data_IF_373110720888
#
_entry.id   IF_373110720888
#
_cell.length_a   1.000
_cell.length_b   1.000
_cell.length_c   1.000
_cell.angle_alpha   90.00
_cell.angle_beta   90.00
_cell.angle_gamma   90.00
#
_symmetry.space_group_name_H-M   'P 1'
#
loop_
_entity.id
_entity.type
_entity.pdbx_description
1 polymer ?
#
# COMPACT_ATOMS: atom_id res chain seq x y z
N UNK A 1 39.71 23.08 13.68
CA UNK A 1 38.03 22.63 14.16
C UNK A 1 37.92 21.22 13.61
N UNK A 2 37.22 20.56 14.64
CA UNK A 2 37.92 18.80 14.07
C UNK A 2 36.73 18.34 12.49
N UNK A 3 37.21 17.54 12.11
CA UNK A 3 36.43 16.39 11.33
C UNK A 3 35.21 16.06 11.83
N UNK A 4 35.06 15.83 13.10
CA UNK A 4 33.30 15.55 13.63
C UNK A 4 32.61 16.13 13.66
N UNK A 5 32.86 17.69 13.64
CA UNK A 5 31.18 18.63 13.73
C UNK A 5 31.32 18.45 12.62
N UNK A 6 31.62 18.55 11.25
CA UNK A 6 31.20 18.10 9.81
C UNK A 6 30.30 17.23 9.76
N UNK A 7 30.48 16.03 10.08
CA UNK A 7 30.14 14.50 10.01
C UNK A 7 28.70 14.64 11.05
N UNK A 8 28.62 15.29 11.93
CA UNK A 8 27.29 15.76 12.74
C UNK A 8 26.45 16.44 11.95
N UNK A 9 27.01 17.39 11.23
CA UNK A 9 26.11 18.45 10.47
C UNK A 9 25.33 17.39 8.82
N UNK A 10 26.38 17.01 8.48
CA UNK A 10 25.33 16.36 7.71
C UNK A 10 24.48 14.97 7.47
N UNK A 11 24.28 14.51 9.10
CA UNK A 11 23.59 13.44 9.36
C UNK A 11 22.11 14.34 9.99
N UNK A 12 21.83 16.03 10.15
CA UNK A 12 21.27 16.42 11.03
C UNK A 12 19.81 16.00 10.07
N UNK A 13 18.83 15.63 10.10
CA UNK A 13 17.39 15.40 9.59
C UNK A 13 16.96 16.52 9.59
N UNK A 14 16.78 17.29 8.63
CA UNK A 14 15.96 18.73 8.62
C UNK A 14 14.48 17.89 8.33
N UNK A 15 14.25 17.69 9.70
CA UNK A 15 12.69 17.02 9.25
C UNK A 15 11.49 18.14 9.34
N UNK A 16 11.81 18.63 8.42
CA UNK A 16 10.53 20.27 7.88
C UNK A 16 9.27 19.89 8.31
N UNK A 17 8.45 20.35 9.09
CA UNK A 17 7.01 20.26 9.30
C UNK A 17 6.65 20.58 8.12
N UNK A 18 5.71 19.42 7.58
CA UNK A 18 4.57 19.33 6.08
C UNK A 18 3.59 19.85 7.03
N UNK A 19 3.00 20.79 6.61
CA UNK A 19 1.36 21.46 6.53
C UNK A 19 0.42 20.15 5.88
N UNK A 20 -0.26 19.90 7.34
CA UNK A 20 -1.46 18.53 6.99
C UNK A 20 -2.21 18.88 5.54
N UNK A 21 -2.46 20.74 5.58
CA UNK A 21 -3.56 20.77 4.64
C UNK A 21 -2.81 20.82 3.08
N UNK A 22 -1.68 20.59 2.99
CA UNK A 22 -0.53 20.38 2.02
C UNK A 22 -0.85 18.82 1.26
N UNK A 23 -0.89 17.91 2.11
CA UNK A 23 -0.64 16.68 2.07
C UNK A 23 -1.93 15.82 1.64
N UNK A 24 -2.89 16.09 2.50
CA UNK A 24 -4.07 16.25 2.68
C UNK A 24 -5.01 15.91 0.61
N UNK A 25 -4.80 16.93 0.19
CA UNK A 25 -5.19 16.57 -1.50
C UNK A 25 -4.44 15.37 -2.44
N UNK A 26 -3.08 15.07 -1.96
CA UNK A 26 -2.51 14.44 -2.81
C UNK A 26 -2.57 12.95 -2.28
N UNK A 27 -2.94 12.64 -1.08
CA UNK A 27 -3.89 11.75 -0.71
C UNK A 27 -4.99 11.04 -0.89
N UNK A 28 -5.99 12.07 -1.09
CA UNK A 28 -7.10 11.58 -1.66
C UNK A 28 -6.89 11.69 -3.28
N UNK A 29 -6.16 11.84 -3.91
CA UNK A 29 -6.16 12.03 -5.74
C UNK A 29 -5.22 10.46 -5.50
N UNK A 30 -4.53 10.18 -5.00
CA UNK A 30 -3.87 9.08 -5.08
C UNK A 30 -5.16 7.69 -4.13
N UNK A 31 -6.11 8.39 -3.43
CA UNK A 31 -7.18 7.27 -2.88
C UNK A 31 -8.00 7.22 -4.41
N UNK A 32 -8.65 8.19 -5.06
CA UNK A 32 -9.33 7.98 -6.19
C UNK A 32 -8.59 7.31 -7.12
N UNK A 33 -7.07 7.22 -7.53
CA UNK A 33 -6.58 6.42 -8.41
C UNK A 33 -6.35 4.97 -7.80
N UNK A 34 -6.30 4.92 -6.57
CA UNK A 34 -6.56 3.18 -6.52
C UNK A 34 -8.11 2.75 -7.13
N UNK A 35 -8.81 3.38 -6.46
CA UNK A 35 -10.00 3.38 -6.62
C UNK A 35 -10.55 2.67 -8.44
N UNK A 36 -10.03 3.49 -9.28
CA UNK A 36 -10.07 3.57 -10.77
C UNK A 36 -9.49 2.38 -10.83
N UNK A 37 -7.94 2.40 -10.20
CA UNK A 37 -7.23 0.91 -10.45
C UNK A 37 -7.99 -0.49 -10.21
N UNK A 38 -8.44 -0.21 -8.85
CA UNK A 38 -8.83 -1.18 -8.78
C UNK A 38 -10.28 -1.86 -9.59
N UNK A 39 -11.25 -0.86 -9.89
CA UNK A 39 -12.43 -1.02 -10.61
C UNK A 39 -12.09 -1.95 -11.94
N UNK A 40 -11.06 -1.33 -12.72
CA UNK A 40 -10.16 -2.08 -13.26
C UNK A 40 -9.79 -3.36 -13.00
N UNK A 41 -9.10 -3.85 -12.48
CA UNK A 41 -9.03 -5.31 -11.99
C UNK A 41 -10.15 -6.04 -11.43
N UNK A 42 -11.79 -5.22 -10.57
CA UNK A 42 -12.77 -5.65 -10.57
C UNK A 42 -13.27 -5.91 -12.30
N UNK A 43 -13.52 -5.24 -12.77
CA UNK A 43 -13.62 -5.29 -14.39
C UNK A 43 -13.51 -6.17 -14.93
N UNK A 44 -11.88 -7.17 -14.66
CA UNK A 44 -11.43 -7.58 -15.73
C UNK A 44 -11.86 -9.43 -15.03
N UNK A 45 -12.89 -9.64 -14.17
CA UNK A 45 -13.71 -10.77 -13.91
C UNK A 45 -14.38 -10.10 -15.00
N UNK A 46 -14.59 -11.44 -15.88
CA UNK A 46 -15.50 -11.86 -17.23
C UNK A 46 -16.80 -10.79 -17.21
N UNK A 47 -17.32 -10.19 -18.19
CA UNK A 47 -18.41 -9.20 -17.71
C UNK A 47 -19.74 -9.99 -17.62
N UNK A 48 -20.19 -11.25 -18.20
CA UNK A 48 -21.42 -11.89 -18.27
C UNK A 48 -21.93 -12.67 -17.11
N UNK A 49 -21.53 -12.03 -16.06
CA UNK A 49 -22.29 -11.83 -14.81
C UNK A 49 -23.11 -10.88 -13.84
N UNK A 50 -24.60 -10.93 -14.08
CA UNK A 50 -25.35 -9.92 -13.72
C UNK A 50 -24.83 -9.60 -11.88
N UNK A 51 -24.64 -8.78 -11.63
CA UNK A 51 -23.43 -8.01 -10.44
C UNK A 51 -25.06 -8.21 -9.03
N UNK A 52 -25.39 -8.97 -8.36
CA UNK A 52 -26.19 -8.79 -7.15
C UNK A 52 -25.39 -8.00 -6.19
N UNK A 53 -25.76 -6.91 -6.14
CA UNK A 53 -24.83 -6.01 -5.07
C UNK A 53 -25.73 -6.09 -3.79
N UNK A 54 -25.72 -7.31 -3.00
CA UNK A 54 -26.28 -7.60 -1.66
C UNK A 54 -25.23 -7.12 -0.59
N UNK A 55 -25.41 -5.66 -0.05
CA UNK A 55 -24.33 -5.48 1.09
C UNK A 55 -24.87 -5.85 1.86
N UNK A 56 -24.09 -7.03 2.35
CA UNK A 56 -24.39 -7.81 3.67
C UNK A 56 -23.86 -6.61 5.16
N UNK A 57 -24.66 -5.92 5.71
CA UNK A 57 -24.47 -5.23 6.64
C UNK A 57 -24.30 -6.11 7.87
N UNK A 58 -22.95 -6.44 7.88
CA UNK A 58 -21.85 -6.93 9.24
C UNK A 58 -22.10 -6.20 10.21
N UNK A 59 -23.23 -6.37 11.31
CA UNK A 59 -23.83 -5.34 12.33
C UNK A 59 -23.01 -5.58 13.78
N UNK A 60 -22.35 -6.61 13.56
CA UNK A 60 -21.53 -7.28 14.73
C UNK A 60 -20.42 -6.37 15.45
N UNK A 61 -19.33 -5.94 14.51
CA UNK A 61 -18.43 -5.34 14.94
C UNK A 61 -18.58 -3.59 14.64
N UNK A 62 -19.55 -3.25 14.51
CA UNK A 62 -19.88 -1.88 14.03
C UNK A 62 -19.57 -1.05 15.13
N UNK A 63 -20.40 -1.28 16.55
CA UNK A 63 -20.30 -0.30 17.33
C UNK A 63 -18.82 -0.31 18.56
N UNK A 64 -17.77 -1.50 18.36
CA UNK A 64 -16.74 -1.59 19.00
C UNK A 64 -16.05 -0.50 18.22
N UNK A 65 -15.70 -1.21 16.41
CA UNK A 65 -15.10 -0.14 15.66
C UNK A 65 -15.62 0.97 15.81
N UNK A 66 -16.62 1.43 16.11
CA UNK A 66 -16.62 3.25 16.06
C UNK A 66 -16.65 3.42 17.29
N UNK A 67 -16.50 3.16 18.16
CA UNK A 67 -15.89 3.47 19.55
C UNK A 67 -14.35 3.56 19.72
N UNK A 68 -13.66 2.92 19.00
CA UNK A 68 -12.18 2.64 18.67
C UNK A 68 -11.83 4.02 17.84
N UNK A 69 -13.03 4.14 16.41
CA UNK A 69 -12.73 5.00 15.99
C UNK A 69 -12.82 6.42 16.57
N UNK A 70 -14.24 6.96 17.10
CA UNK A 70 -14.19 8.05 17.82
C UNK A 70 -13.07 8.22 18.86
N UNK A 71 -13.05 7.11 19.79
CA UNK A 71 -11.72 7.49 20.75
C UNK A 71 -10.41 8.14 19.87
N UNK A 72 -10.31 6.98 18.87
CA UNK A 72 -8.95 7.58 18.43
C UNK A 72 -8.84 8.61 17.28
N UNK A 73 -9.86 9.14 16.62
CA UNK A 73 -10.10 10.41 15.74
C UNK A 73 -10.21 11.42 16.83
N UNK A 74 -10.58 11.87 18.53
CA UNK A 74 -10.45 12.51 19.55
C UNK A 74 -8.87 12.73 20.18
N UNK A 75 -8.22 11.14 20.05
CA UNK A 75 -6.68 11.13 20.25
C UNK A 75 -6.08 12.04 19.43
N UNK A 76 -5.98 11.86 17.97
CA UNK A 76 -5.30 12.33 17.04
C UNK A 76 -5.79 13.82 16.41
N UNK A 77 -7.22 14.49 17.09
CA UNK A 77 -7.39 15.70 17.15
C UNK A 77 -6.53 16.63 18.32
N UNK A 78 -5.66 15.59 19.20
CA UNK A 78 -5.38 16.17 20.25
C UNK A 78 -3.90 16.19 19.85
N UNK A 79 -3.42 15.37 19.20
CA UNK A 79 -2.04 15.04 18.85
C UNK A 79 -1.54 15.15 17.06
N UNK A 80 -2.41 15.60 16.42
CA UNK A 80 -1.86 16.15 14.90
C UNK A 80 -0.43 15.09 14.45
N UNK A 81 -0.42 13.90 13.71
CA UNK A 81 0.44 13.03 13.83
C UNK A 81 1.40 14.23 12.45
N UNK A 82 2.20 14.21 12.59
CA UNK A 82 3.66 14.68 12.18
C UNK A 82 3.74 14.48 11.21
N UNK A 83 3.58 14.74 10.01
CA UNK A 83 4.05 14.77 8.59
C UNK A 83 5.25 15.09 8.62
N UNK A 84 5.97 13.97 8.27
CA UNK A 84 7.58 14.11 7.76
C UNK A 84 8.00 14.72 6.56
N UNK A 85 8.83 14.99 6.18
CA UNK A 85 9.20 15.48 5.00
C UNK A 85 11.24 14.60 5.13
N UNK A 86 11.12 14.08 4.36
CA UNK A 86 12.42 13.48 4.20
C UNK A 86 13.08 14.11 2.57
N UNK A 87 13.89 15.19 3.62
CA UNK A 87 15.20 15.40 2.37
C UNK A 87 16.02 14.36 1.76
N UNK A 88 15.98 13.74 1.15
CA UNK A 88 16.92 12.67 0.49
C UNK A 88 18.38 13.58 0.10
N UNK A 89 19.53 12.79 0.14
CA UNK A 89 20.81 13.07 0.08
C UNK A 89 21.40 11.50 -0.88
N UNK A 90 22.33 11.69 -1.43
CA UNK A 90 22.89 10.71 -2.14
C UNK A 90 23.41 10.01 -1.20
N UNK A 91 23.16 9.08 -1.07
CA UNK A 91 23.57 7.49 -0.04
C UNK A 91 22.25 7.08 0.19
N UNK A 92 22.71 6.07 1.10
CA UNK A 92 21.53 5.40 1.53
C UNK A 92 21.12 5.34 3.15
N UNK A 93 19.44 5.12 3.12
CA UNK A 93 18.75 5.70 4.10
C UNK A 93 17.40 4.91 4.76
N UNK A 94 17.79 4.30 5.83
CA UNK A 94 15.96 4.09 6.48
C UNK A 94 15.04 5.00 6.61
N UNK A 95 14.11 4.23 6.40
CA UNK A 95 12.75 5.72 7.10
C UNK A 95 11.81 4.39 7.90
N UNK A 96 11.45 4.45 8.94
CA UNK A 96 10.58 4.05 9.55
C UNK A 96 9.43 4.66 9.79
N UNK A 97 9.12 4.00 10.90
CA UNK A 97 7.49 4.95 11.28
C UNK A 97 8.19 5.89 12.37
N UNK A 98 6.63 6.97 12.44
CA UNK A 98 5.43 6.94 11.53
C UNK A 98 5.53 7.63 10.29
N UNK A 99 5.17 6.91 9.64
CA UNK A 99 5.15 7.03 8.21
C UNK A 99 4.03 8.50 7.65
N UNK A 100 3.97 9.01 6.99
CA UNK A 100 3.29 10.33 7.03
C UNK A 100 1.42 9.79 6.23
N UNK A 101 1.53 8.98 5.30
CA UNK A 101 0.28 8.62 4.54
C UNK A 101 -0.08 6.98 5.01
N UNK A 102 -1.25 7.32 5.30
CA UNK A 102 -2.52 6.04 5.49
C UNK A 102 -3.09 6.16 4.90
N UNK A 103 -3.48 4.80 4.46
CA UNK A 103 -4.41 4.17 3.38
C UNK A 103 -5.52 3.33 4.07
N UNK A 104 -6.54 3.84 3.94
CA UNK A 104 -7.49 2.62 4.34
C UNK A 104 -9.04 2.86 3.46
N UNK A 105 -9.54 1.85 2.53
CA UNK A 105 -10.65 1.54 1.14
C UNK A 105 -10.92 0.64 1.01
N UNK A 106 -12.55 0.73 0.78
CA UNK A 106 -13.43 -0.62 0.26
C UNK A 106 -14.10 -1.25 0.96
N UNK A 107 -14.83 -2.12 0.48
CA UNK A 107 -16.19 -2.83 1.81
C UNK A 107 -16.29 -3.46 2.27
N UNK A 108 -14.85 -4.25 2.56
CA UNK A 108 -14.26 -5.07 3.75
C UNK A 108 -13.76 -4.28 5.26
N UNK A 109 -13.72 -5.34 6.28
CA UNK A 109 -12.68 -4.58 7.19
C UNK A 109 -11.57 -4.56 6.91
N UNK A 110 -11.12 -3.49 6.46
CA UNK A 110 -9.83 -2.93 6.37
C UNK A 110 -9.42 -2.39 7.60
N UNK A 111 -7.84 -2.89 7.91
CA UNK A 111 -7.32 -2.88 9.89
C UNK A 111 -6.02 -2.31 9.04
N UNK A 112 -6.06 -0.77 8.35
CA UNK A 112 -4.85 0.10 8.08
C UNK A 112 -5.17 1.40 9.40
N UNK A 113 -6.03 1.36 10.08
CA UNK A 113 -6.22 2.33 11.67
C UNK A 113 -4.77 1.98 12.01
N UNK A 114 -3.79 2.98 12.24
CA UNK A 114 -2.13 2.72 13.06
C UNK A 114 -1.64 2.36 12.13
N UNK A 115 -1.72 1.74 10.79
CA UNK A 115 -0.69 1.59 10.20
C UNK A 115 0.59 2.82 9.90
N UNK A 116 -0.26 3.83 10.21
CA UNK A 116 1.04 5.03 10.08
C UNK A 116 1.98 5.28 11.32
N UNK A 117 1.84 4.34 12.52
CA UNK A 117 2.64 4.47 13.96
C UNK A 117 3.34 2.96 14.04
N UNK A 118 2.72 1.92 12.88
CA UNK A 118 3.74 0.38 13.26
C UNK A 118 3.77 -0.25 12.26
N UNK A 119 3.75 0.43 10.74
CA UNK A 119 3.47 -0.02 9.33
C UNK A 119 2.50 -1.74 9.21
N UNK A 120 2.08 -1.85 10.18
CA UNK A 120 0.84 -3.30 10.39
C UNK A 120 -0.35 -2.77 9.63
N UNK A 121 -0.30 -3.57 7.90
CA UNK A 121 -1.21 -3.31 6.96
C UNK A 121 -2.14 -4.74 6.77
N UNK A 122 -3.75 -4.12 7.42
CA UNK A 122 -4.83 -5.73 6.84
C UNK A 122 -5.66 -5.41 6.13
N UNK A 123 -5.74 -6.27 5.47
CA UNK A 123 -7.36 -5.95 4.73
C UNK A 123 -8.34 -7.47 4.80
N UNK A 124 -9.89 -7.42 4.91
CA UNK A 124 -10.27 -8.53 4.72
C UNK A 124 -11.18 -8.05 3.88
N UNK A 125 -12.03 -9.25 3.24
CA UNK A 125 -13.04 -9.19 2.03
C UNK A 125 -13.70 -9.77 2.00
N UNK A 126 -15.23 -9.49 1.93
CA UNK A 126 -16.27 -10.74 1.66
C UNK A 126 -17.08 -9.81 0.78
N UNK A 127 -16.97 -8.74 0.18
CA UNK A 127 -17.62 -8.31 -1.49
C UNK A 127 -16.44 -7.11 -1.47
N UNK A 128 -16.68 -6.90 -2.87
CA UNK A 128 -15.87 -5.37 -3.62
C UNK A 128 -14.38 -5.63 -3.79
N UNK A 129 -13.89 -4.41 -3.18
CA UNK A 129 -12.62 -4.54 -3.20
C UNK A 129 -12.31 -4.00 -1.84
N UNK A 130 -11.19 -4.07 -1.07
CA UNK A 130 -10.25 -3.78 -0.41
C UNK A 130 -8.56 -3.68 -0.10
N UNK A 131 -8.41 -2.38 0.44
CA UNK A 131 -6.89 -2.16 0.15
C UNK A 131 -6.52 -1.24 1.23
N UNK A 132 -5.24 -1.40 1.78
CA UNK A 132 -4.73 -1.04 3.45
C UNK A 132 -3.11 -0.22 3.27
N UNK A 133 -2.79 0.28 3.62
CA UNK A 133 -1.33 0.91 2.81
C UNK A 133 -0.98 1.95 3.86
N UNK A 134 0.40 2.24 3.24
CA UNK A 134 1.48 3.15 4.45
C UNK A 134 2.35 3.73 3.30
N UNK A 135 2.57 5.49 3.45
CA UNK A 135 3.64 5.59 2.56
C UNK A 135 4.60 6.59 3.11
N UNK A 136 5.88 7.36 2.42
CA UNK A 136 6.58 8.12 3.21
C UNK A 136 6.57 9.15 1.96
N UNK A 137 6.74 10.83 2.51
CA UNK A 137 7.23 11.67 1.43
C UNK A 137 8.66 12.15 1.23
N UNK A 138 9.00 11.89 0.45
CA UNK A 138 10.48 12.26 -0.35
C UNK A 138 10.85 13.42 -1.15
N UNK A 139 11.79 14.35 -1.11
CA UNK A 139 12.17 15.25 -2.00
C UNK A 139 13.27 15.84 -1.72
N UNK A 140 14.42 16.16 -2.67
CA UNK A 140 15.39 16.62 -3.24
C UNK A 140 16.02 17.98 -3.64
N UNK A 141 16.90 18.21 -2.63
CA UNK A 141 17.41 19.74 -3.20
C UNK A 141 18.37 19.60 -4.22
N UNK A 142 18.27 18.60 -5.00
CA UNK A 142 19.14 18.04 -5.92
C UNK A 142 18.74 16.83 -7.30
N UNK A 143 19.19 17.21 -8.40
CA UNK A 143 18.54 16.12 -9.18
C UNK A 143 19.16 14.22 -8.50
N UNK A 144 18.70 13.09 -8.34
CA UNK A 144 19.00 12.15 -7.51
C UNK A 144 17.89 10.95 -8.80
N UNK A 145 18.89 10.03 -8.65
CA UNK A 145 18.09 8.73 -9.19
C UNK A 145 18.16 7.56 -7.90
N UNK A 146 17.19 7.58 -7.63
CA UNK A 146 16.19 6.72 -6.35
C UNK A 146 15.85 5.61 -6.37
N UNK A 147 16.58 4.35 -5.86
CA UNK A 147 15.92 3.55 -5.39
C UNK A 147 15.19 3.34 -3.95
N UNK A 148 13.55 2.85 -4.09
CA UNK A 148 13.27 2.85 -2.96
C UNK A 148 12.60 1.30 -2.59
N UNK A 149 12.70 0.18 -1.33
CA UNK A 149 12.36 -0.77 -1.16
C UNK A 149 11.54 -0.78 0.13
N UNK A 150 10.43 -1.31 0.36
CA UNK A 150 9.84 -1.77 1.25
C UNK A 150 10.44 -2.89 2.17
N UNK A 151 11.00 -2.73 3.26
CA UNK A 151 10.92 -4.06 4.22
C UNK A 151 9.45 -4.48 4.70
N UNK A 152 9.94 -6.26 5.14
CA UNK A 152 9.09 -6.86 5.48
C UNK A 152 8.54 -7.70 4.72
N UNK A 153 7.49 -8.20 5.59
CA UNK A 153 6.39 -9.15 4.87
C UNK A 153 5.33 -9.29 4.27
N UNK A 154 4.52 -9.88 3.78
CA UNK A 154 3.08 -10.25 3.71
C UNK A 154 2.58 -11.13 3.42
N UNK A 155 1.08 -11.47 4.21
CA UNK A 155 1.08 -13.40 4.42
C UNK A 155 -0.82 -13.06 4.12
N UNK A 156 -0.89 -13.73 3.03
CA UNK A 156 -2.27 -14.20 2.82
C UNK A 156 -2.80 -15.56 3.33
N UNK A 157 -4.27 -15.34 3.54
CA UNK A 157 -4.70 -17.07 3.42
C UNK A 157 -6.52 -16.31 3.08
N UNK A 158 -6.86 -17.58 2.41
CA UNK A 158 -8.21 -17.79 2.26
C UNK A 158 -8.96 -18.72 2.08
N UNK A 159 -10.22 -19.05 3.07
CA UNK A 159 -10.79 -20.09 2.91
C UNK A 159 -12.41 -20.16 2.11
N UNK A 160 -12.70 -21.27 1.42
CA UNK A 160 -13.85 -21.24 1.08
C UNK A 160 -14.54 -22.64 2.19
N UNK A 161 -15.59 -22.17 3.29
CA UNK A 161 -16.34 -23.16 3.91
C UNK A 161 -17.31 -23.15 3.17
N UNK A 162 -18.03 -22.78 2.10
CA UNK A 162 -19.52 -23.07 1.20
C UNK A 162 -19.08 -24.39 0.53
N UNK A 163 -20.38 -24.85 0.07
CA UNK A 163 -19.99 -25.70 -1.38
C UNK A 163 -19.59 -25.65 -2.67
N UNK A 164 -19.57 -25.76 -3.61
CA UNK A 164 -19.19 -25.42 -4.89
C UNK A 164 -19.59 -24.76 -5.46
N UNK A 165 -18.45 -23.49 -5.32
CA UNK A 165 -19.11 -21.86 -5.68
C UNK A 165 -18.36 -21.29 -6.98
N UNK A 166 -18.83 -22.06 -7.96
CA UNK A 166 -17.94 -21.71 -9.78
C UNK A 166 -18.20 -20.38 -10.17
N UNK A 167 -18.68 -19.78 -9.56
CA UNK A 167 -19.00 -17.75 -9.74
C UNK A 167 -18.31 -17.27 -8.83
N UNK A 168 -17.40 -17.55 -8.14
CA UNK A 168 -16.27 -16.86 -6.85
C UNK A 168 -15.38 -16.36 -7.88
N UNK A 169 -14.78 -15.48 -7.71
CA UNK A 169 -13.87 -14.68 -7.82
C UNK A 169 -13.09 -13.73 -7.02
N UNK A 170 -11.59 -14.67 -6.74
CA UNK A 170 -10.95 -13.74 -5.80
C UNK A 170 -9.49 -13.03 -6.14
N UNK A 171 -9.16 -12.15 -5.99
CA UNK A 171 -7.69 -11.93 -6.27
C UNK A 171 -7.16 -10.74 -5.35
N UNK A 172 -5.95 -11.26 -5.10
CA UNK A 172 -5.38 -9.99 -4.40
C UNK A 172 -3.87 -9.82 -4.12
N UNK A 173 -2.95 -8.96 -3.65
CA UNK A 173 -1.26 -9.10 -3.35
C UNK A 173 -1.05 -7.59 -3.28
N UNK A 174 -0.16 -7.34 -3.09
CA UNK A 174 0.57 -5.89 -2.99
C UNK A 174 1.07 -5.17 -3.82
N UNK A 175 1.02 -3.83 -3.76
CA UNK A 175 1.33 -3.09 -4.43
C UNK A 175 2.55 -1.73 -4.14
N UNK A 176 2.93 -1.40 -5.23
CA UNK A 176 3.95 0.04 -4.89
C UNK A 176 3.88 0.91 -5.85
N UNK A 177 3.79 2.46 -5.86
CA UNK A 177 3.35 3.51 -6.42
C UNK A 177 4.44 4.35 -5.90
N UNK A 178 5.01 5.48 -6.83
CA UNK A 178 5.41 6.43 -6.95
C UNK A 178 5.23 7.60 -7.61
N UNK A 179 4.20 8.45 -7.15
CA UNK A 179 3.47 9.75 -7.51
C UNK A 179 4.37 10.95 -7.03
N UNK A 180 4.71 11.82 -7.98
CA UNK A 180 4.92 13.14 -8.49
C UNK A 180 3.91 14.02 -7.84
N UNK A 181 3.82 14.81 -6.71
CA UNK A 181 3.45 15.30 -6.35
C UNK A 181 2.78 16.90 -7.44
N UNK A 182 1.60 16.87 -7.75
CA UNK A 182 1.64 18.08 -8.89
C UNK A 182 1.35 16.86 -10.32
N UNK A 183 2.01 15.68 -10.55
CA UNK A 183 1.94 15.08 -11.88
C UNK A 183 0.64 14.61 -12.22
N UNK A 184 0.44 14.20 -13.65
CA UNK A 184 -0.96 13.71 -13.74
C UNK A 184 -0.69 12.26 -14.17
N UNK A 185 0.05 11.15 -13.23
CA UNK A 185 0.20 10.27 -12.98
C UNK A 185 1.34 9.62 -12.49
N UNK A 186 1.11 8.11 -12.03
CA UNK A 186 2.66 7.32 -10.94
C UNK A 186 3.93 7.32 -12.45
N UNK A 187 5.12 7.67 -11.03
CA UNK A 187 5.81 7.60 -12.23
C UNK A 187 5.85 6.20 -12.44
N UNK A 188 6.38 5.20 -11.39
CA UNK A 188 6.27 3.84 -10.61
C UNK A 188 4.37 3.17 -10.48
N UNK A 189 4.07 2.20 -10.66
CA UNK A 189 3.29 1.68 -10.61
C UNK A 189 3.78 0.40 -10.97
N UNK A 190 3.22 -0.93 -9.57
CA UNK A 190 3.52 -1.95 -10.08
C UNK A 190 2.90 -3.04 -8.97
N UNK A 191 1.73 -3.98 -9.09
CA UNK A 191 1.07 -4.84 -8.42
C UNK A 191 1.60 -6.42 -8.71
N UNK A 192 1.84 -6.91 -7.29
CA UNK A 192 1.98 -8.25 -7.82
C UNK A 192 0.73 -9.00 -7.02
N UNK A 193 0.48 -10.25 -7.78
CA UNK A 193 -0.78 -11.00 -7.25
C UNK A 193 -0.14 -11.78 -6.59
N UNK A 194 -0.86 -12.44 -4.98
CA UNK A 194 -0.33 -13.05 -4.22
C UNK A 194 -1.29 -14.36 -4.27
N UNK A 195 -2.19 -14.27 -4.64
CA UNK A 195 -3.39 -14.86 -5.35
C UNK A 195 -4.48 -14.71 -6.01
N UNK A 196 -5.21 -15.55 -7.17
CA UNK A 196 -6.27 -15.41 -7.81
C UNK A 196 -7.22 -17.17 -7.80
N UNK A 197 -7.86 -16.73 -7.13
CA UNK A 197 -9.23 -17.79 -7.00
C UNK A 197 -10.62 -17.39 -8.21
N UNK A 198 -10.55 -18.53 -8.73
CA UNK A 198 -11.66 -18.99 -9.52
C UNK A 198 -12.27 -19.77 -9.42
N UNK A 199 -13.56 -20.01 -8.91
CA UNK A 199 -14.27 -21.04 -8.91
C UNK A 199 -13.62 -21.88 -7.74
N UNK A 200 -14.46 -22.25 -6.72
CA UNK A 200 -14.29 -23.21 -5.99
C UNK A 200 -14.71 -24.65 -6.06
N UNK A 201 -14.07 -25.63 -6.06
CA UNK A 201 -15.20 -27.48 -6.09
C UNK A 201 -15.52 -28.13 -4.76
N UNK A 202 -15.13 -27.70 -3.94
CA UNK A 202 -15.65 -28.82 -3.06
C UNK A 202 -15.71 -27.62 -1.27
N UNK A 203 -15.95 -28.39 -0.45
CA UNK A 203 -15.79 -28.22 1.15
C UNK A 203 -14.66 -27.94 1.22
N UNK A 204 -14.35 -26.46 2.26
CA UNK A 204 -13.07 -26.08 3.03
C UNK A 204 -11.88 -26.08 1.99
N UNK A 205 -12.17 -25.20 0.88
CA UNK A 205 -11.04 -25.45 -0.18
C UNK A 205 -10.36 -24.23 0.86
N UNK A 206 -8.95 -23.87 0.36
CA UNK A 206 -7.99 -23.01 0.94
C UNK A 206 -6.68 -23.06 0.32
N UNK A 207 -5.70 -21.71 1.01
CA UNK A 207 -4.39 -21.39 0.36
C UNK A 207 -3.99 -20.36 1.48
N UNK A 208 -2.93 -20.19 1.65
CA UNK A 208 -1.71 -19.43 2.53
C UNK A 208 -0.63 -19.51 1.57
N UNK A 209 0.19 -18.25 1.89
CA UNK A 209 1.54 -18.02 1.55
C UNK A 209 1.71 -16.88 1.74
N UNK A 210 3.23 -16.12 1.78
CA UNK A 210 3.63 -15.37 2.42
C UNK A 210 5.09 -14.93 2.26
N UNK A 211 5.43 -13.80 2.15
CA UNK A 211 7.15 -13.60 1.95
C UNK A 211 7.34 -11.89 2.08
N UNK A 212 8.81 -11.57 1.44
CA UNK A 212 9.21 -10.41 1.40
C UNK A 212 7.94 -9.81 0.50
N UNK A 213 7.47 -8.75 0.87
CA UNK A 213 6.88 -7.56 0.01
C UNK A 213 7.71 -7.35 -1.17
N UNK A 214 9.23 -7.08 -0.74
CA UNK A 214 9.76 -6.43 -1.85
C UNK A 214 9.79 -7.56 -3.09
N UNK A 215 9.92 -8.92 -2.72
CA UNK A 215 10.62 -9.92 -3.44
C UNK A 215 9.30 -10.29 -4.16
N UNK A 216 8.34 -10.08 -4.15
CA UNK A 216 6.70 -10.15 -4.47
C UNK A 216 7.06 -10.00 -5.64
N UNK A 217 6.40 -11.40 -6.47
CA UNK A 217 6.45 -11.19 -8.33
C UNK A 217 5.40 -10.36 -9.15
N UNK A 218 5.75 -9.20 -9.62
CA UNK A 218 4.97 -8.60 -10.67
C UNK A 218 4.47 -9.59 -12.15
N UNK A 219 5.24 -9.68 -12.60
CA UNK A 219 5.91 -10.23 -13.88
C UNK A 219 6.56 -11.25 -14.04
N UNK A 220 6.35 -12.79 -14.50
CA UNK A 220 7.53 -13.29 -15.09
C UNK A 220 7.65 -12.84 -16.53
N UNK A 221 8.91 -12.80 -16.98
CA UNK A 221 9.43 -12.40 -18.13
C UNK A 221 10.43 -13.23 -18.91
N UNK A 222 10.52 -13.59 -19.93
CA UNK A 222 11.66 -14.30 -20.69
C UNK A 222 13.33 -14.22 -20.09
N UNK A 223 13.16 -12.73 -19.85
CA UNK A 223 14.67 -12.51 -18.53
C UNK A 223 14.61 -12.80 -16.77
N UNK A 224 13.79 -13.97 -16.93
CA UNK A 224 13.05 -13.65 -15.39
C UNK A 224 11.72 -12.82 -14.57
N UNK A 225 12.08 -12.56 -13.06
CA UNK A 225 11.00 -12.43 -12.67
C UNK A 225 10.98 -11.14 -12.12
N UNK A 226 10.33 -9.97 -12.65
CA UNK A 226 9.89 -8.35 -12.11
C UNK A 226 9.45 -8.76 -11.03
N UNK A 227 10.33 -8.07 -9.80
CA UNK A 227 10.18 -7.89 -8.44
C UNK A 227 9.22 -6.60 -8.01
N UNK A 228 8.85 -6.33 -7.53
CA UNK A 228 7.67 -5.68 -6.96
C UNK A 228 8.79 -4.19 -6.34
N UNK A 229 9.70 -4.35 -5.99
CA UNK A 229 10.91 -3.90 -5.45
C UNK A 229 12.60 -4.02 -5.51
N UNK A 230 13.23 -2.49 -5.67
CA UNK A 230 12.97 -1.70 -5.74
C UNK A 230 12.52 -1.31 -7.13
N UNK A 231 11.43 -0.13 -6.22
CA UNK A 231 11.16 1.10 -7.31
C UNK A 231 11.89 2.03 -7.63
N UNK A 232 12.53 2.14 -9.02
CA UNK A 232 13.51 3.36 -9.16
C UNK A 232 13.18 4.22 -10.32
N UNK A 233 13.21 5.26 -9.98
CA UNK A 233 12.62 6.82 -10.33
C UNK A 233 14.06 7.85 -10.03
N UNK A 234 13.79 9.16 -11.21
CA UNK A 234 14.59 10.37 -10.98
C UNK A 234 13.98 11.49 -10.68
N UNK A 235 14.50 11.80 -9.20
CA UNK A 235 14.17 12.82 -8.17
C UNK A 235 14.64 13.86 -9.17
N UNK A 236 13.64 15.20 -9.16
CA UNK A 236 13.92 16.73 -9.63
C UNK A 236 13.93 17.33 -8.60
N UNK A 237 14.99 18.39 -8.14
CA UNK A 237 14.84 19.45 -7.63
C UNK A 237 13.84 19.85 -6.90
N UNK A 238 13.46 20.17 -5.43
CA UNK A 238 11.97 21.08 -5.64
C UNK A 238 11.41 20.28 -5.57
N UNK A 239 10.94 18.90 -6.26
CA UNK A 239 9.65 18.31 -6.70
C UNK A 239 9.46 16.98 -5.14
N UNK A 240 8.34 16.60 -4.73
CA UNK A 240 7.87 15.75 -3.60
C UNK A 240 7.35 14.82 -4.41
N UNK A 241 7.29 13.68 -3.71
CA UNK A 241 7.75 12.22 -4.16
C UNK A 241 6.69 11.63 -3.11
N UNK A 242 5.34 10.69 -3.05
CA UNK A 242 4.38 9.79 -2.62
C UNK A 242 5.04 8.92 -2.77
N UNK A 243 5.51 7.58 -1.82
CA UNK A 243 6.06 6.78 -2.19
C UNK A 243 4.93 5.75 -1.27
N UNK A 244 4.08 4.81 -2.18
CA UNK A 244 3.22 4.07 -1.20
C UNK A 244 3.29 2.54 -1.66
N UNK A 245 3.15 1.93 -0.40
CA UNK A 245 3.14 0.71 -0.25
C UNK A 245 1.75 0.14 0.33
N UNK A 246 0.95 -0.85 -0.46
CA UNK A 246 -0.03 -1.20 0.03
C UNK A 246 -0.53 -2.57 -0.24
N UNK A 247 -1.25 -3.26 0.63
CA UNK A 247 -2.43 -4.45 0.30
C UNK A 247 -3.79 -4.23 -0.65
N UNK A 248 -3.56 -5.16 -1.45
CA UNK A 248 -4.98 -4.53 -2.30
C UNK A 248 -5.64 -6.06 -2.20
N UNK A 249 -6.99 -6.28 -2.46
CA UNK A 249 -7.94 -7.36 -3.03
C UNK A 249 -9.03 -6.72 -3.27
N UNK A 250 -9.53 -7.73 -4.65
CA UNK A 250 -11.01 -7.74 -4.92
C UNK A 250 -11.86 -9.26 -4.64
N UNK A 251 -12.99 -9.10 -4.46
CA UNK A 251 -14.10 -9.90 -4.49
C UNK A 251 -14.93 -9.57 -5.05
N UNK A 252 -15.47 -10.96 -6.19
CA UNK A 252 -16.59 -11.24 -6.49
C UNK A 252 -17.54 -12.22 -6.22
N UNK A 253 -18.60 -12.69 -5.82
CA UNK A 253 -19.32 -14.03 -5.51
C UNK A 253 -20.56 -13.88 -5.65
N UNK A 254 -21.84 -14.66 -6.52
CA UNK A 254 -23.19 -14.63 -6.24
C UNK A 254 -23.75 -15.66 -5.36
N UNK A 255 -23.67 -14.65 -4.35
CA UNK A 255 -24.75 -15.16 -2.67
C UNK A 255 -23.83 -15.54 -1.74
N UNK A 256 -24.33 -16.73 -0.95
CA UNK A 256 -23.45 -17.05 0.68
C UNK A 256 -22.16 -18.01 0.34
N UNK A 257 -21.55 -17.59 -0.96
CA UNK A 257 -20.34 -18.65 -1.06
C UNK A 257 -19.03 -19.39 0.32
N UNK A 258 -19.58 -18.72 1.27
CA UNK A 258 -18.79 -18.87 2.31
C UNK A 258 -17.62 -18.79 2.47
N UNK A 259 -16.61 -17.30 1.82
CA UNK A 259 -15.59 -17.23 1.12
C UNK A 259 -14.94 -16.43 2.07
N UNK A 260 -13.80 -16.50 2.63
CA UNK A 260 -12.85 -15.33 3.40
C UNK A 260 -12.20 -14.96 2.91
N UNK A 261 -11.11 -14.11 2.75
CA UNK A 261 -9.87 -13.65 2.83
C UNK A 261 -9.03 -12.75 3.55
N UNK A 262 -8.02 -12.83 4.19
CA UNK A 262 -7.05 -12.66 5.10
C UNK A 262 -6.07 -12.05 4.49
N UNK A 263 -5.55 -10.77 4.82
CA UNK A 263 -4.06 -10.02 4.30
C UNK A 263 -3.28 -9.61 4.89
N UNK A 264 -2.67 -9.71 5.45
CA UNK A 264 -1.99 -8.92 6.69
C UNK A 264 -0.26 -8.52 5.63
N UNK A 265 0.34 -7.28 6.33
CA UNK A 265 1.55 -7.13 5.95
C UNK A 265 2.10 -6.02 7.15
N UNK A 266 3.23 -6.54 7.38
CA UNK A 266 4.44 -5.57 8.29
C UNK A 266 5.21 -4.73 7.43
N UNK A 267 5.34 -3.36 7.60
CA UNK A 267 6.59 -2.49 6.75
C UNK A 267 6.28 -1.83 7.93
N UNK A 268 8.14 -2.37 8.55
CA UNK A 268 8.71 -1.32 9.66
C UNK A 268 9.91 -0.70 9.35
N UNK A 269 10.20 -0.45 7.73
CA UNK A 269 10.99 0.68 7.13
C UNK A 269 10.93 0.64 5.36
N UNK A 270 10.97 1.71 4.80
CA UNK A 270 11.67 1.71 3.63
C UNK A 270 13.11 2.02 3.26
N UNK A 271 14.09 1.27 2.80
CA UNK A 271 14.99 1.64 2.08
C UNK A 271 15.05 2.48 1.16
N UNK A 272 15.51 3.47 1.26
CA UNK A 272 15.99 4.91 0.19
C UNK A 272 17.35 4.48 -0.34
N UNK A 273 18.00 4.28 -1.54
CA UNK A 273 18.82 4.39 -1.91
C UNK A 273 18.80 5.12 -3.27
N UNK A 274 19.88 6.47 -2.86
CA UNK A 274 20.06 7.59 -4.08
C UNK A 274 21.31 8.11 -4.27
N UNK A 275 21.14 7.99 -5.55
CA UNK A 275 22.88 8.94 -5.85
C UNK A 275 22.68 9.88 -7.69
N UNK A 276 23.69 10.45 -7.21
CA UNK A 276 23.80 11.27 -8.09
C UNK A 276 23.67 11.03 -10.00
N UNK A 277 22.49 11.82 -10.51
CA UNK A 277 22.04 10.85 -12.14
C UNK A 277 23.49 10.69 -12.74
N UNK A 278 23.92 9.41 -13.49
CA UNK A 278 24.57 9.13 -14.22
C UNK A 278 24.18 9.48 -15.85
N UNK A 279 25.34 10.98 -16.47
CA UNK A 279 25.12 11.01 -17.83
C UNK A 279 25.85 10.05 -18.43
N UNK A 280 25.04 9.16 -19.07
CA UNK A 280 25.76 8.20 -20.39
C UNK A 280 25.80 9.08 -21.62
N UNK A 281 26.84 10.23 -21.49
CA UNK A 281 26.63 10.95 -22.86
C UNK A 281 27.02 9.91 -23.72
#
# INVERSE_FOLDING_TARGET
MSNGQELQERASISRAKVNHAETEPHIAAFRSFLKQRLAKEMESFDPTHERTTRTTDTGIVREDSRRYLEAWAADQALRPPQALRFTVQPGERLIGPPYEAELSEGSGNVHSFTSRNDGKLGTISTEGFSSSGVGIFLESPIALDAAVKPLGNSEFSWLSAGGPSPNLRSRGGVGIAVHEIGGPAALVERMATLWSVVGTTGILQGDNGGGPIADAVVATTPFGHMLLAPALFRMQPGKLYLILVWLWQTFAANGDDGFICFQNAQVPAFVVSARSPTYIG
#
